data_IF_873607816844
#
_entry.id   IF_873607816844
#
_cell.length_a   1.000
_cell.length_b   1.000
_cell.length_c   1.000
_cell.angle_alpha   90.00
_cell.angle_beta   90.00
_cell.angle_gamma   90.00
#
_symmetry.space_group_name_H-M   'P 1'
#
loop_
_entity.id
_entity.type
_entity.pdbx_description
1 polymer ?
#
# COMPACT_ATOMS: atom_id res chain seq x y z
N UNK A 1 -18.27 -15.52 -11.09
CA UNK A 1 -18.67 -14.84 -12.55
C UNK A 1 -18.35 -13.29 -11.85
N UNK A 2 -17.05 -13.16 -11.24
CA UNK A 2 -16.86 -11.79 -10.93
C UNK A 2 -16.08 -10.71 -11.40
N UNK A 3 -16.70 -9.87 -11.60
CA UNK A 3 -16.25 -9.17 -13.09
C UNK A 3 -15.23 -7.91 -12.39
N UNK A 4 -14.36 -8.59 -12.28
CA UNK A 4 -13.29 -7.54 -11.30
C UNK A 4 -12.84 -6.32 -12.52
N UNK A 5 -13.37 -5.27 -11.80
CA UNK A 5 -13.12 -4.47 -12.58
C UNK A 5 -11.81 -4.12 -12.92
N UNK A 6 -12.06 -3.89 -14.56
CA UNK A 6 -11.76 -3.55 -15.85
C UNK A 6 -10.07 -3.07 -15.58
N UNK A 7 -9.03 -3.28 -15.04
CA UNK A 7 -7.45 -3.90 -15.28
C UNK A 7 -7.51 -5.27 -14.50
N UNK A 8 -6.99 -5.31 -15.98
CA UNK A 8 -6.14 -6.39 -16.03
C UNK A 8 -4.79 -6.41 -15.36
N UNK A 9 -4.68 -6.25 -13.78
CA UNK A 9 -3.60 -5.91 -13.24
C UNK A 9 -3.07 -8.35 -12.92
N UNK A 10 -2.21 -8.09 -13.14
CA UNK A 10 -1.64 -9.89 -13.73
C UNK A 10 -0.57 -9.98 -12.71
N UNK A 11 -0.44 -11.34 -11.80
CA UNK A 11 0.53 -11.64 -10.78
C UNK A 11 1.64 -11.58 -11.26
N UNK A 12 1.99 -12.18 -12.07
CA UNK A 12 3.06 -11.71 -13.22
C UNK A 12 3.89 -10.72 -13.20
N UNK A 13 3.22 -9.41 -13.59
CA UNK A 13 3.49 -7.81 -13.63
C UNK A 13 3.98 -7.69 -11.97
N UNK A 14 3.70 -7.92 -11.27
CA UNK A 14 3.52 -7.69 -9.60
C UNK A 14 4.50 -8.44 -9.42
N UNK A 15 5.28 -9.32 -9.68
CA UNK A 15 6.04 -10.22 -9.39
C UNK A 15 7.43 -9.72 -9.75
N UNK A 16 7.11 -9.58 -11.00
CA UNK A 16 8.63 -8.83 -12.07
C UNK A 16 8.88 -7.99 -11.36
N UNK A 17 7.67 -6.60 -10.74
CA UNK A 17 7.68 -5.77 -9.89
C UNK A 17 8.71 -5.50 -8.97
N UNK A 18 8.31 -6.67 -7.61
CA UNK A 18 8.73 -7.31 -6.40
C UNK A 18 10.14 -7.78 -7.03
N UNK A 19 10.72 -8.50 -8.00
CA UNK A 19 12.06 -9.51 -7.80
C UNK A 19 13.41 -8.29 -8.49
N UNK A 20 12.55 -7.63 -9.12
CA UNK A 20 13.77 -6.65 -10.07
C UNK A 20 14.55 -5.86 -8.88
N UNK A 21 13.73 -4.77 -8.21
CA UNK A 21 13.98 -3.60 -7.45
C UNK A 21 13.91 -3.34 -6.22
N UNK A 22 12.67 -4.21 -5.52
CA UNK A 22 11.76 -3.72 -4.14
C UNK A 22 11.04 -2.68 -4.24
N UNK A 23 10.99 -1.66 -3.42
CA UNK A 23 10.13 -0.63 -3.20
C UNK A 23 10.17 -0.07 -4.25
N UNK A 24 11.20 0.11 -5.19
CA UNK A 24 10.93 1.44 -6.28
C UNK A 24 10.11 1.00 -7.18
N UNK A 25 10.31 -0.12 -7.52
CA UNK A 25 9.89 -1.08 -8.46
C UNK A 25 8.80 -0.99 -8.19
N UNK A 26 7.97 -1.46 -6.88
CA UNK A 26 6.63 -1.51 -6.88
C UNK A 26 6.05 -0.47 -6.88
N UNK A 27 6.40 0.97 -6.34
CA UNK A 27 6.14 2.54 -6.57
C UNK A 27 6.02 2.42 -8.16
N UNK A 28 6.92 2.45 -9.26
CA UNK A 28 6.75 2.54 -10.49
C UNK A 28 5.49 1.64 -11.11
N UNK A 29 5.85 0.44 -10.66
CA UNK A 29 4.02 -0.83 -11.39
C UNK A 29 2.91 0.48 -10.32
N UNK A 30 2.80 0.51 -9.16
CA UNK A 30 1.84 1.40 -9.08
C UNK A 30 1.38 2.92 -10.07
N UNK A 31 2.64 3.02 -10.08
CA UNK A 31 2.40 4.72 -11.04
C UNK A 31 2.05 4.42 -12.21
N UNK A 32 1.90 3.12 -13.04
CA UNK A 32 1.85 2.53 -14.70
C UNK A 32 0.26 1.99 -14.45
N UNK A 33 -0.23 1.84 -13.42
CA UNK A 33 -1.60 1.07 -12.66
C UNK A 33 -2.54 1.78 -12.61
N UNK A 34 -2.14 3.06 -11.66
CA UNK A 34 -3.17 4.24 -11.35
C UNK A 34 -3.27 5.15 -12.88
N UNK A 35 -2.60 4.99 -14.05
CA UNK A 35 -2.78 5.94 -15.24
C UNK A 35 -3.26 4.51 -16.14
N UNK A 36 -3.37 3.73 -15.98
CA UNK A 36 -4.08 2.85 -17.01
C UNK A 36 -5.34 2.58 -17.31
N UNK A 37 -6.00 3.51 -17.96
CA UNK A 37 -7.45 4.31 -18.32
C UNK A 37 -8.01 2.17 -18.29
N UNK A 38 -9.20 1.78 -17.91
CA UNK A 38 -10.13 0.99 -18.42
C UNK A 38 -10.89 1.37 -20.04
N UNK A 39 -10.28 -0.23 -20.23
CA UNK A 39 -11.16 -0.18 -21.66
C UNK A 39 -12.23 0.13 -21.94
N UNK A 40 -13.51 0.96 -21.41
CA UNK A 40 -14.37 1.98 -21.84
C UNK A 40 -14.60 3.51 -21.15
N UNK A 41 -13.84 4.50 -21.17
CA UNK A 41 -14.42 5.43 -21.47
C UNK A 41 -14.03 6.26 -19.96
N UNK A 42 -14.19 5.57 -18.72
CA UNK A 42 -14.41 6.49 -17.95
C UNK A 42 -12.72 7.23 -17.47
N UNK A 43 -12.21 7.76 -17.62
CA UNK A 43 -10.48 8.47 -16.93
C UNK A 43 -10.89 9.17 -15.18
N UNK A 44 -10.71 7.84 -14.79
CA UNK A 44 -10.72 7.35 -13.64
C UNK A 44 -9.54 6.62 -12.64
N UNK A 45 -8.80 7.71 -11.85
CA UNK A 45 -8.28 7.25 -10.97
C UNK A 45 -8.91 5.96 -10.09
N UNK A 46 -7.85 4.49 -10.42
CA UNK A 46 -8.88 3.64 -9.52
C UNK A 46 -8.77 3.48 -7.95
N UNK A 47 -10.13 3.70 -7.22
CA UNK A 47 -9.56 3.94 -5.96
C UNK A 47 -9.08 2.94 -5.12
N UNK A 48 -8.91 1.91 -5.26
CA UNK A 48 -8.07 0.82 -4.52
C UNK A 48 -6.54 0.95 -4.99
N UNK A 49 -6.41 1.19 -6.16
CA UNK A 49 -4.80 1.17 -6.06
C UNK A 49 -4.05 2.93 -5.73
N UNK A 50 -5.32 3.84 -5.48
CA UNK A 50 -5.26 4.99 -4.71
C UNK A 50 -4.87 5.07 -3.51
N UNK A 51 -5.96 4.15 -2.64
CA UNK A 51 -5.86 3.67 -1.57
C UNK A 51 -4.36 2.52 -1.23
N UNK A 52 -4.17 1.55 -2.21
CA UNK A 52 -2.86 0.85 -2.04
C UNK A 52 -1.56 1.82 -1.53
N UNK A 53 -1.36 2.87 -2.51
CA UNK A 53 -0.56 3.82 -2.78
C UNK A 53 -0.51 4.65 -1.22
N UNK A 54 -1.51 4.62 -0.78
CA UNK A 54 -1.84 5.76 0.32
C UNK A 54 -1.14 4.93 1.33
N UNK A 55 -1.89 3.92 1.49
CA UNK A 55 -1.37 2.84 2.56
C UNK A 55 0.10 2.52 2.99
N UNK A 56 0.65 1.96 1.62
CA UNK A 56 1.59 1.97 1.66
C UNK A 56 2.74 3.24 1.95
N UNK A 57 2.47 4.53 1.66
CA UNK A 57 3.02 5.46 2.35
C UNK A 57 3.44 6.17 3.46
N UNK A 58 1.98 5.54 4.17
CA UNK A 58 1.38 6.02 5.77
C UNK A 58 2.51 4.84 6.08
N UNK A 59 2.18 3.32 6.06
CA UNK A 59 2.50 2.63 6.68
C UNK A 59 4.69 3.04 7.10
N UNK A 60 5.26 3.24 5.69
CA UNK A 60 6.74 3.98 5.56
C UNK A 60 7.11 5.04 6.65
N UNK A 61 5.87 5.95 6.42
CA UNK A 61 6.26 7.03 7.61
C UNK A 61 6.00 7.08 8.83
N UNK A 62 4.98 5.69 9.15
CA UNK A 62 5.18 5.39 10.78
C UNK A 62 6.33 4.89 11.05
N UNK A 63 6.77 3.90 10.51
CA UNK A 63 8.08 2.67 10.19
C UNK A 63 9.28 3.55 10.12
N UNK A 64 9.46 5.03 9.48
CA UNK A 64 10.58 5.53 9.99
C UNK A 64 10.36 6.01 11.13
N UNK A 65 9.41 6.39 11.79
CA UNK A 65 9.30 6.56 13.56
C UNK A 65 9.22 5.98 14.53
N UNK A 66 9.21 4.90 14.04
CA UNK A 66 8.68 3.34 15.18
C UNK A 66 10.36 2.74 15.33
N UNK A 67 10.77 2.75 13.73
CA UNK A 67 12.43 2.14 13.89
C UNK A 67 13.07 2.66 13.26
N UNK A 68 13.31 4.33 13.51
CA UNK A 68 14.19 5.21 13.09
C UNK A 68 15.64 4.89 12.54
N UNK A 69 16.12 5.40 11.02
CA UNK A 69 17.29 5.20 10.51
C UNK A 69 16.89 3.17 9.92
N UNK A 70 16.34 2.98 9.89
CA UNK A 70 15.81 1.53 9.21
C UNK A 70 15.19 1.29 8.17
N UNK A 71 16.08 1.64 7.17
CA UNK A 71 15.42 1.64 5.84
C UNK A 71 14.85 0.41 5.24
N UNK A 72 15.64 -0.66 5.72
CA UNK A 72 14.80 -1.85 5.17
C UNK A 72 13.60 -2.18 5.40
N UNK A 73 13.24 -2.04 6.97
CA UNK A 73 12.34 -1.51 8.33
C UNK A 73 11.47 -0.98 7.44
N UNK A 74 11.26 0.34 6.71
CA UNK A 74 10.35 0.95 6.06
C UNK A 74 10.08 0.61 4.54
N UNK A 75 10.99 0.05 3.88
CA UNK A 75 10.49 -0.02 2.56
C UNK A 75 9.36 -1.75 2.56
N UNK A 76 9.78 -2.59 3.66
CA UNK A 76 9.13 -3.92 3.95
C UNK A 76 7.71 -3.09 4.47
N UNK A 77 7.54 -2.49 5.08
CA UNK A 77 6.52 -1.42 6.17
C UNK A 77 5.21 -0.77 4.53
N UNK A 78 6.34 0.01 3.84
CA UNK A 78 5.35 0.15 2.28
C UNK A 78 4.84 -0.71 1.31
N UNK A 79 6.05 -2.12 1.45
CA UNK A 79 5.63 -3.37 0.42
C UNK A 79 3.73 -3.53 1.36
N UNK A 80 4.13 -3.69 2.54
CA UNK A 80 2.91 -4.37 3.39
C UNK A 80 1.69 -3.75 2.86
N UNK A 81 1.92 -2.51 3.43
CA UNK A 81 0.19 -1.49 3.17
C UNK A 81 -0.37 -1.66 1.34
N UNK A 82 0.82 -1.79 0.60
CA UNK A 82 0.52 -1.81 -0.52
C UNK A 82 -0.37 -3.26 -1.08
N UNK A 83 0.49 -4.31 -0.27
CA UNK A 83 -0.13 -5.53 -0.86
C UNK A 83 -1.21 -6.18 -0.41
N UNK A 84 -1.78 -5.37 1.47
CA UNK A 84 -2.60 -5.15 1.52
C UNK A 84 -4.24 -5.32 1.32
N UNK A 85 -3.77 -4.40 -0.09
CA UNK A 85 -5.69 -4.37 -0.94
C UNK A 85 -5.12 -5.40 -2.10
N UNK A 86 -3.96 -6.41 -2.13
CA UNK A 86 -3.95 -7.06 -3.85
C UNK A 86 -4.67 -7.90 -3.58
N UNK A 87 -5.74 -8.57 -2.15
CA UNK A 87 -6.88 -9.37 -2.95
C UNK A 87 -7.82 -9.16 -3.27
N UNK A 88 -8.41 -7.52 -3.01
CA UNK A 88 -9.59 -6.68 -3.72
C UNK A 88 -8.94 -6.36 -4.99
N UNK A 89 -8.00 -6.14 -5.54
CA UNK A 89 -7.33 -6.06 -6.91
C UNK A 89 -7.10 -7.12 -7.92
N UNK A 90 -6.69 -7.84 -7.45
CA UNK A 90 -6.27 -9.63 -7.91
C UNK A 90 -7.68 -10.75 -7.91
N UNK A 91 -8.76 -9.90 -7.17
CA UNK A 91 -9.46 -11.08 -6.53
C UNK A 91 -8.99 -12.68 -6.05
N UNK A 92 -7.72 -12.96 -5.34
CA UNK A 92 -7.28 -13.71 -5.21
C UNK A 92 -7.34 -14.00 -3.30
N UNK A 93 -7.21 -15.21 -2.97
CA UNK A 93 -6.84 -15.19 -1.36
C UNK A 93 -5.27 -14.59 -1.15
N UNK A 94 -5.11 -13.45 -0.22
CA UNK A 94 -3.51 -13.39 0.07
C UNK A 94 -2.98 -14.32 -0.04
N UNK A 95 -2.74 -15.83 0.99
CA UNK A 95 -1.80 -16.40 0.98
C UNK A 95 -1.28 -16.94 -0.46
N UNK A 96 -2.38 -17.14 -1.52
CA UNK A 96 -2.36 -17.76 -3.07
C UNK A 96 -1.43 -16.61 -3.77
N UNK A 97 -1.65 -15.54 -3.34
CA UNK A 97 -0.89 -13.83 -4.07
C UNK A 97 0.10 -14.25 -3.34
N UNK A 98 0.85 -14.53 -1.97
CA UNK A 98 2.56 -14.50 -1.25
C UNK A 98 2.88 -15.99 -1.70
N UNK A 99 2.45 -17.06 -2.35
CA UNK A 99 3.30 -18.09 -2.39
C UNK A 99 3.97 -18.14 -3.96
N UNK A 100 3.18 -17.25 -4.76
CA UNK A 100 3.82 -16.64 -5.91
C UNK A 100 4.78 -15.48 -6.16
N UNK A 101 4.95 -14.71 -4.79
CA UNK A 101 5.78 -13.87 -5.20
C UNK A 101 7.48 -14.08 -3.83
N UNK A 102 7.90 -13.54 -4.49
CA UNK A 102 9.89 -13.37 -3.94
C UNK A 102 9.94 -12.35 -2.52
N UNK A 103 8.79 -12.50 -1.70
CA UNK A 103 8.81 -11.44 -0.47
C UNK A 103 9.60 -12.25 0.63
N UNK A 104 9.58 -11.02 1.40
CA UNK A 104 10.47 -11.33 2.80
C UNK A 104 9.52 -12.00 3.79
N UNK A 105 9.80 -13.11 4.53
CA UNK A 105 8.71 -14.22 5.45
C UNK A 105 7.89 -13.07 6.59
N UNK A 106 8.95 -11.75 7.01
CA UNK A 106 8.34 -10.59 7.87
C UNK A 106 6.65 -10.16 7.28
N UNK A 107 7.32 -9.57 5.88
CA UNK A 107 6.01 -9.38 5.29
C UNK A 107 4.95 -10.17 4.78
N UNK A 108 5.28 -11.47 4.34
CA UNK A 108 4.44 -12.63 4.42
C UNK A 108 3.82 -12.87 5.84
N UNK A 109 4.04 -12.81 6.95
CA UNK A 109 3.45 -12.61 8.10
C UNK A 109 2.36 -11.70 9.03
N UNK A 110 3.02 -10.46 8.66
CA UNK A 110 2.12 -9.46 8.51
C UNK A 110 1.00 -9.36 7.74
N UNK A 111 0.73 -9.72 6.39
CA UNK A 111 0.00 -9.79 5.47
C UNK A 111 -1.40 -11.21 6.33
N UNK A 112 -0.69 -11.64 6.60
CA UNK A 112 -1.36 -13.51 6.73
C UNK A 112 -2.02 -13.08 7.91
N UNK A 113 -1.19 -13.19 9.33
CA UNK A 113 -1.50 -13.09 10.57
C UNK A 113 -1.37 -11.83 11.19
N UNK A 114 -1.32 -10.90 11.04
CA UNK A 114 -0.95 -9.86 11.40
C UNK A 114 -0.06 -9.28 12.36
N UNK A 115 1.20 -10.77 12.41
CA UNK A 115 2.53 -10.51 13.31
C UNK A 115 3.15 -9.22 13.07
N UNK A 116 3.97 -8.98 14.31
CA UNK A 116 4.95 -8.59 14.65
C UNK A 116 4.99 -6.68 14.45
N UNK A 117 5.65 -5.82 14.33
CA UNK A 117 5.37 -4.64 14.15
C UNK A 117 4.89 -3.79 12.96
N UNK A 118 5.47 -4.93 11.53
CA UNK A 118 4.71 -4.69 10.39
C UNK A 118 3.28 -4.61 10.53
N UNK A 119 2.66 -5.84 11.05
CA UNK A 119 1.23 -6.20 10.95
C UNK A 119 0.59 -5.10 12.48
N UNK A 120 1.27 -4.65 13.23
CA UNK A 120 0.77 -4.11 14.34
C UNK A 120 0.80 -2.49 13.59
N UNK A 121 0.88 -1.99 12.88
CA UNK A 121 1.34 -1.06 12.19
C UNK A 121 0.24 -1.14 10.83
N UNK A 122 0.17 -2.03 10.39
CA UNK A 122 -0.87 -2.57 9.16
C UNK A 122 -2.60 -2.13 10.22
N UNK A 123 -2.67 -3.27 10.83
CA UNK A 123 -3.64 -2.82 11.86
C UNK A 123 -4.49 -1.35 11.82
N UNK A 124 -3.64 -0.46 12.46
CA UNK A 124 -3.60 0.72 12.92
C UNK A 124 -4.03 1.34 11.72
N UNK A 125 -3.13 1.29 10.84
CA UNK A 125 -3.96 2.17 9.62
C UNK A 125 -4.74 1.88 9.06
N UNK A 126 -5.39 -0.05 8.65
CA UNK A 126 -6.68 -0.27 8.51
C UNK A 126 -7.92 0.48 9.33
N UNK A 127 -7.49 0.45 10.94
CA UNK A 127 -8.53 1.23 11.83
C UNK A 127 -8.77 2.23 11.73
N UNK A 128 -7.67 3.33 10.74
CA UNK A 128 -8.32 4.65 10.21
C UNK A 128 -9.24 4.46 9.59
N UNK A 129 -9.56 3.46 8.43
CA UNK A 129 -10.43 3.37 7.65
C UNK A 129 -11.71 2.93 7.93
N UNK A 130 -11.85 2.69 8.98
CA UNK A 130 -12.97 1.86 9.86
C UNK A 130 -13.85 3.21 10.16
N UNK A 131 -15.18 3.34 10.55
CA UNK A 131 -16.32 4.18 10.95
C UNK A 131 -16.38 4.33 12.55
N UNK A 132 -15.46 3.76 13.12
CA UNK A 132 -15.24 3.44 15.01
C UNK A 132 -14.66 3.70 14.98
N UNK A 133 -13.89 5.08 15.84
CA UNK A 133 -13.07 5.94 16.50
C UNK A 133 -12.33 4.32 17.60
N UNK A 134 -13.36 3.93 18.30
CA UNK A 134 -12.63 3.09 19.28
C UNK A 134 -11.70 2.31 18.40
N UNK A 135 -11.83 2.10 17.17
CA UNK A 135 -10.65 0.79 16.45
C UNK A 135 -9.35 1.06 16.60
N UNK A 136 -8.78 2.16 17.17
CA UNK A 136 -7.72 2.93 16.96
C UNK A 136 -6.91 2.89 18.47
N UNK A 137 -7.55 2.50 19.41
CA UNK A 137 -7.23 2.51 20.96
C UNK A 137 -6.31 1.05 21.51
N UNK A 138 -6.60 0.12 20.78
CA UNK A 138 -5.48 -0.83 20.60
C UNK A 138 -4.80 -1.04 19.93
N UNK A 139 -4.65 -0.85 18.72
CA UNK A 139 -3.09 -0.63 18.33
C UNK A 139 -1.76 0.20 18.48
N UNK A 140 -2.72 1.30 18.76
CA UNK A 140 -1.94 2.56 19.37
C UNK A 140 -1.41 2.27 20.92
N UNK A 141 -2.17 1.61 21.70
CA UNK A 141 -1.91 1.61 23.04
C UNK A 141 -0.09 0.89 22.38
N UNK A 142 -0.05 -0.58 21.60
CA UNK A 142 1.17 -0.86 21.74
C UNK A 142 2.48 -0.11 20.66
N UNK A 143 1.78 0.84 20.19
CA UNK A 143 2.71 1.62 19.11
C UNK A 143 3.04 3.07 19.89
N UNK A 144 3.58 3.19 20.99
CA UNK A 144 4.08 4.14 22.05
C UNK A 144 4.90 5.42 20.88
N UNK A 145 5.30 5.12 19.90
CA UNK A 145 6.03 6.06 19.22
C UNK A 145 4.94 7.24 18.80
N UNK A 146 3.52 6.40 18.01
CA UNK A 146 2.69 7.20 17.66
C UNK A 146 1.41 8.03 18.52
N UNK A 147 1.75 8.89 17.93
CA UNK A 147 0.18 9.33 18.51
C UNK A 147 -0.97 9.94 17.56
N UNK A 148 -2.20 10.36 17.48
CA UNK A 148 -3.02 10.51 17.01
C UNK A 148 -2.58 11.78 15.90
N UNK A 149 -2.09 12.75 16.37
CA UNK A 149 -1.88 13.85 15.87
C UNK A 149 -0.81 13.62 14.39
N UNK A 150 0.46 12.54 14.69
CA UNK A 150 1.23 11.94 14.03
C UNK A 150 0.29 11.30 13.12
N UNK A 151 -0.34 10.25 13.56
CA UNK A 151 -0.80 9.33 12.55
C UNK A 151 -2.32 10.33 11.35
N UNK A 152 -2.42 11.11 11.79
CA UNK A 152 -3.43 12.40 11.38
C UNK A 152 -2.12 12.73 9.89
N UNK A 153 -1.03 13.33 10.28
CA UNK A 153 -0.09 13.74 9.89
C UNK A 153 0.51 13.26 8.37
N UNK A 154 0.49 11.69 9.06
CA UNK A 154 1.18 10.52 8.08
C UNK A 154 0.06 10.42 7.05
N UNK A 155 -1.43 9.73 7.06
CA UNK A 155 -2.62 10.18 6.43
C UNK A 155 -2.86 11.33 5.42
N UNK A 156 -1.90 12.38 5.55
CA UNK A 156 -2.19 13.68 4.68
C UNK A 156 -0.99 13.60 4.19
N UNK A 157 -0.40 13.29 5.15
CA UNK A 157 1.26 13.09 3.75
C UNK A 157 0.93 11.79 2.69
N UNK A 158 0.21 10.84 3.20
CA UNK A 158 0.10 9.58 2.19
C UNK A 158 -0.59 10.07 1.24
N UNK A 159 -2.19 10.35 1.89
CA UNK A 159 -2.76 10.54 0.34
C UNK A 159 -2.51 11.94 -0.75
N UNK A 160 -1.89 13.10 -0.23
CA UNK A 160 -1.37 13.47 -0.85
C UNK A 160 -0.22 12.99 -1.88
N UNK A 161 0.91 12.35 -1.34
CA UNK A 161 1.90 11.50 -2.14
C UNK A 161 1.39 10.68 -3.32
N UNK A 162 -0.20 10.08 -2.84
CA UNK A 162 -1.03 8.82 -3.69
C UNK A 162 -1.68 9.73 -4.76
N UNK A 163 -1.84 11.02 -4.60
CA UNK A 163 -2.83 12.12 -5.57
C UNK A 163 -1.43 12.74 -6.47
N UNK A 164 -0.15 12.88 -5.84
CA UNK A 164 0.52 13.29 -6.69
C UNK A 164 1.21 12.16 -7.88
N UNK A 165 1.12 10.81 -7.51
CA UNK A 165 1.29 10.00 -8.47
C UNK A 165 0.64 10.23 -9.49
N UNK A 166 -0.63 11.19 -9.49
CA UNK A 166 -1.37 11.29 -10.99
C UNK A 166 -1.10 12.42 -11.73
N UNK A 167 -0.34 13.21 -11.21
CA UNK A 167 -0.25 14.81 -11.33
C UNK A 167 1.20 15.04 -12.79
N UNK A 168 2.26 14.19 -12.48
CA UNK A 168 3.59 14.05 -12.91
C UNK A 168 3.87 14.03 -14.33
N UNK A 169 2.77 13.29 -15.00
CA UNK A 169 2.86 12.91 -16.74
C UNK A 169 1.74 14.22 -17.38
N UNK A 170 0.83 14.79 -16.38
CA UNK A 170 0.60 16.05 -17.17
C UNK A 170 1.20 17.27 -17.97
N UNK A 171 2.75 17.41 -17.61
CA UNK A 171 4.11 18.81 -17.40
C UNK A 171 4.83 18.51 -18.89
N UNK A 172 4.85 17.08 -19.07
CA UNK A 172 5.71 16.39 -20.47
C UNK A 172 5.31 16.32 -21.07
N UNK A 173 3.78 16.60 -21.86
CA UNK A 173 3.27 16.29 -23.60
C UNK A 173 3.10 18.05 -24.07
N UNK A 174 3.73 18.84 -23.45
CA UNK A 174 4.12 19.96 -24.10
C UNK A 174 5.89 20.98 -24.34
N UNK A 175 6.34 19.89 -25.06
CA UNK A 175 7.33 20.82 -25.74
C UNK A 175 7.17 19.68 -27.30
#
# INVERSE_FOLDING_TARGET
NSVACGLSINITSLRHAITILGRRQLQRWLQLLIFTTPKGGMQGVNPLLQLAATRGRVMELIAERVVPRNREFADHSFMVGIMSLMPALLGMQMADILDQLPVAQRVKQALLDYAGQHGLMLRLVEATEQPDPGALEEPLSHLSAINVDFLGACLTQGLAWANGLGQERGTAATD
#
